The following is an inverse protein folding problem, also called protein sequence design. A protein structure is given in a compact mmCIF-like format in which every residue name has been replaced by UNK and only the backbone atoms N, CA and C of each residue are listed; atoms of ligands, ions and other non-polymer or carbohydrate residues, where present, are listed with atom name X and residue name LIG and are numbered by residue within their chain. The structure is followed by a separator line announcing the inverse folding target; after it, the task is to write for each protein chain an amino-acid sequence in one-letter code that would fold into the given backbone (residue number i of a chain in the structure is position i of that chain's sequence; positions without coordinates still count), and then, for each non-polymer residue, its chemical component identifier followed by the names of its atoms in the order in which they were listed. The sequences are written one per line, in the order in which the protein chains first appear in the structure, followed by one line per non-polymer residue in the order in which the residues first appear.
data_IF_309514060087
#
_entry.id   IF_309514060087
#
_cell.length_a   1.000
_cell.length_b   1.000
_cell.length_c   1.000
_cell.angle_alpha   90.00
_cell.angle_beta   90.00
_cell.angle_gamma   90.00
#
_symmetry.space_group_name_H-M   'P 1'
#
loop_
_entity.id
_entity.type
_entity.pdbx_description
1 polymer ?
#
# COMPACT_ATOMS: atom_id res chain seq x y z
N UNK A 1 -18.29 27.51 28.84
CA UNK A 1 -17.09 28.07 28.44
C UNK A 1 -16.23 25.77 28.56
N UNK A 2 -15.84 25.51 29.39
CA UNK A 2 -15.04 24.48 28.92
C UNK A 2 -16.04 23.16 28.19
N UNK A 3 -16.90 22.90 28.40
CA UNK A 3 -17.60 22.28 27.38
C UNK A 3 -17.25 22.70 25.87
N UNK A 4 -17.75 23.79 25.48
CA UNK A 4 -17.41 24.22 24.15
C UNK A 4 -15.93 23.89 23.84
N UNK A 5 -15.05 24.19 24.57
CA UNK A 5 -13.28 24.20 23.98
C UNK A 5 -13.40 22.28 23.98
N UNK A 6 -14.13 21.27 25.00
CA UNK A 6 -13.67 20.25 24.43
C UNK A 6 -14.40 19.88 23.35
N UNK A 7 -15.85 20.04 22.96
CA UNK A 7 -16.60 19.89 21.60
C UNK A 7 -15.42 20.36 20.55
N UNK A 8 -15.21 21.45 20.60
CA UNK A 8 -14.24 22.29 19.53
C UNK A 8 -12.96 21.25 19.41
N UNK A 9 -12.01 20.92 20.91
CA UNK A 9 -11.19 20.13 20.81
C UNK A 9 -11.43 18.22 19.96
N UNK A 10 -12.91 18.47 20.59
CA UNK A 10 -12.75 16.61 19.87
C UNK A 10 -13.38 17.11 18.18
N UNK A 11 -13.99 17.90 17.74
CA UNK A 11 -13.74 17.95 16.24
C UNK A 11 -13.02 18.40 15.86
N UNK A 12 -12.13 19.01 16.30
CA UNK A 12 -9.86 19.12 15.65
C UNK A 12 -9.46 17.64 15.71
N UNK A 13 -9.56 16.88 16.58
CA UNK A 13 -9.30 15.51 16.80
C UNK A 13 -9.65 14.59 15.50
N UNK A 14 -10.96 14.52 15.47
CA UNK A 14 -12.02 13.96 14.49
C UNK A 14 -11.26 14.21 12.98
N UNK A 15 -11.21 15.52 12.62
CA UNK A 15 -10.82 16.28 11.33
C UNK A 15 -9.40 15.43 11.05
N UNK A 16 -8.47 15.35 12.02
CA UNK A 16 -7.22 14.83 12.18
C UNK A 16 -7.20 12.97 11.79
N UNK A 17 -8.28 12.63 12.30
CA UNK A 17 -8.50 11.07 11.76
C UNK A 17 -8.00 10.69 10.72
N UNK A 18 -6.76 9.85 10.39
CA UNK A 18 -6.30 9.65 8.97
C UNK A 18 -6.03 8.13 9.34
N UNK A 19 -7.33 7.03 8.30
CA UNK A 19 -7.38 6.06 7.97
C UNK A 19 -6.99 5.55 7.00
N UNK A 20 -6.39 4.22 7.20
CA UNK A 20 -6.00 3.37 5.96
C UNK A 20 -7.54 2.30 5.51
N UNK A 21 -7.84 2.53 4.41
CA UNK A 21 -9.11 1.86 4.47
C UNK A 21 -8.39 0.65 2.58
N UNK A 22 -8.93 -0.68 3.35
CA UNK A 22 -8.57 -1.72 2.51
C UNK A 22 -9.83 -2.52 1.72
N UNK A 23 -9.83 -2.03 0.16
CA UNK A 23 -10.57 -2.73 -0.61
C UNK A 23 -10.36 -4.10 -1.32
N UNK A 24 -8.80 -4.54 -1.72
CA UNK A 24 -8.19 -5.44 -2.14
C UNK A 24 -6.58 -5.62 -1.57
N UNK A 25 -6.23 -6.71 -1.47
CA UNK A 25 -4.42 -6.50 -1.23
C UNK A 25 -4.34 -8.30 -1.69
N UNK A 26 -4.53 -8.48 -2.87
CA UNK A 26 -3.96 -9.76 -3.23
C UNK A 26 -4.04 -10.18 -4.60
N UNK A 27 -3.93 -11.31 -5.94
CA UNK A 27 -3.46 -11.09 -6.94
C UNK A 27 -5.09 -10.89 -8.11
N UNK A 28 -5.53 -11.35 -6.77
CA UNK A 28 -7.71 -10.56 -7.46
C UNK A 28 -7.84 -8.86 -7.82
N UNK A 29 -7.03 -8.29 -6.84
CA UNK A 29 -7.02 -6.76 -7.29
C UNK A 29 -6.67 -5.84 -6.15
N UNK A 30 -5.59 -4.98 -6.33
CA UNK A 30 -5.01 -4.32 -4.96
C UNK A 30 -5.76 -2.73 -4.83
N UNK A 31 -5.97 -2.06 -3.90
CA UNK A 31 -6.58 -0.74 -3.40
C UNK A 31 -6.28 -0.35 -2.65
N UNK A 32 -5.94 0.55 -2.25
CA UNK A 32 -6.01 0.54 -0.76
C UNK A 32 -6.64 1.96 -0.71
N UNK A 33 -6.95 2.82 0.34
CA UNK A 33 -7.18 4.39 0.18
C UNK A 33 -7.36 5.15 1.50
N UNK A 34 -6.03 5.87 1.58
CA UNK A 34 -6.03 6.73 2.77
C UNK A 34 -6.41 7.43 2.62
N UNK A 35 -6.96 8.17 3.68
CA UNK A 35 -8.26 9.45 4.03
C UNK A 35 -8.58 9.92 5.05
N UNK A 36 -8.54 11.49 5.30
CA UNK A 36 -9.45 12.22 6.39
C UNK A 36 -10.76 12.45 5.75
N UNK A 37 -11.48 13.42 6.80
CA UNK A 37 -13.00 14.46 6.33
C UNK A 37 -12.34 14.83 4.71
N UNK A 38 -11.13 15.69 4.66
CA UNK A 38 -11.03 16.13 3.54
C UNK A 38 -10.35 16.42 2.32
N UNK A 39 -9.30 14.86 2.59
CA UNK A 39 -8.78 14.38 1.15
C UNK A 39 -8.60 13.09 1.60
N UNK A 40 -8.34 12.73 0.33
CA UNK A 40 -7.81 11.16 0.26
C UNK A 40 -6.98 10.69 -0.85
N UNK A 41 -5.78 10.09 -0.57
CA UNK A 41 -5.51 9.37 -1.82
C UNK A 41 -5.49 8.14 -1.90
N UNK A 42 -5.58 7.52 -3.39
CA UNK A 42 -5.89 5.99 -3.87
C UNK A 42 -4.51 5.39 -3.55
N UNK A 43 -4.09 4.51 -3.73
CA UNK A 43 -2.81 3.14 -3.92
C UNK A 43 -3.23 2.32 -4.18
N UNK A 44 -3.47 2.08 -5.88
CA UNK A 44 -3.10 1.38 -6.99
C UNK A 44 -4.87 0.94 -7.17
N UNK A 45 -4.68 0.77 -8.54
CA UNK A 45 -6.35 0.55 -9.10
C UNK A 45 -6.30 -0.50 -9.72
N UNK A 46 -6.31 -1.64 -8.88
CA UNK A 46 -7.19 -2.89 -9.29
C UNK A 46 -8.24 -3.36 -8.87
N UNK A 47 -8.81 -2.89 -8.48
CA UNK A 47 -10.83 -2.84 -7.95
C UNK A 47 -11.39 -1.93 -8.72
N UNK A 48 -12.25 -2.19 -9.20
CA UNK A 48 -13.26 -1.54 -9.86
C UNK A 48 -13.73 -0.12 -9.13
N UNK A 49 -13.73 0.82 -10.16
CA UNK A 49 -13.84 2.09 -9.91
C UNK A 49 -15.44 2.51 -8.58
N UNK A 50 -16.46 1.40 -9.58
CA UNK A 50 -17.62 1.50 -8.50
C UNK A 50 -17.71 1.20 -6.88
N UNK A 51 -16.68 0.47 -6.36
CA UNK A 51 -16.08 -0.21 -5.19
C UNK A 51 -15.78 0.98 -4.80
N UNK A 52 -14.71 1.86 -5.80
CA UNK A 52 -13.87 2.76 -4.36
C UNK A 52 -14.74 3.93 -4.56
N UNK A 53 -15.78 4.06 -5.40
CA UNK A 53 -16.98 4.90 -4.94
C UNK A 53 -17.37 5.05 -3.89
N UNK A 54 -18.06 3.16 -3.93
CA UNK A 54 -18.58 3.30 -2.54
C UNK A 54 -17.80 3.50 -0.90
N UNK A 55 -16.58 2.89 -1.19
CA UNK A 55 -16.12 2.90 -0.08
C UNK A 55 -15.45 4.60 0.13
N UNK A 56 -15.66 5.13 -0.52
CA UNK A 56 -15.33 7.12 -0.33
C UNK A 56 -16.88 7.73 0.02
N UNK A 57 -17.76 6.83 0.57
CA UNK A 57 -18.77 7.43 0.77
C UNK A 57 -19.62 8.07 -0.61
N UNK A 58 -19.38 8.07 -1.87
CA UNK A 58 -19.63 8.67 -2.85
C UNK A 58 -18.67 9.93 -3.05
N UNK A 59 -18.02 10.46 -1.79
CA UNK A 59 -17.32 12.02 -2.04
C UNK A 59 -16.13 11.63 -2.18
N UNK A 60 -16.07 11.49 -3.92
CA UNK A 60 -14.98 11.74 -4.81
C UNK A 60 -14.15 13.07 -4.88
N UNK A 61 -14.99 13.67 -4.84
CA UNK A 61 -14.34 15.29 -4.59
C UNK A 61 -13.33 15.53 -3.47
N UNK A 62 -13.01 14.40 -2.53
CA UNK A 62 -12.02 14.47 -1.44
C UNK A 62 -10.88 14.30 -2.16
N UNK A 63 -10.57 12.83 -3.14
CA UNK A 63 -9.56 12.23 -3.50
C UNK A 63 -8.34 13.52 -4.49
N UNK A 64 -7.44 13.53 -3.93
CA UNK A 64 -6.26 14.16 -4.34
C UNK A 64 -5.64 13.67 -5.40
N UNK A 65 -5.37 12.20 -5.52
CA UNK A 65 -5.14 11.45 -6.53
C UNK A 65 -4.74 10.00 -6.84
N UNK A 66 -4.46 9.48 -7.66
CA UNK A 66 -4.29 8.07 -7.48
C UNK A 66 -2.62 7.14 -7.76
N UNK A 67 -1.88 6.36 -7.26
CA UNK A 67 -0.78 5.72 -7.36
C UNK A 67 -1.00 4.76 -7.37
N UNK A 68 -0.33 4.70 -8.53
CA UNK A 68 0.03 2.90 -9.27
C UNK A 68 1.81 2.35 -9.28
N UNK A 69 1.86 1.68 -8.69
CA UNK A 69 3.33 0.68 -8.68
C UNK A 69 3.62 0.74 -9.80
N UNK A 70 2.92 -0.15 -10.61
CA UNK A 70 3.37 -1.48 -11.46
C UNK A 70 2.25 -1.46 -13.17
N UNK A 71 2.54 -2.09 -13.81
CA UNK A 71 1.61 -2.43 -14.80
C UNK A 71 0.52 -3.47 -15.23
N UNK A 72 1.12 -4.81 -14.05
CA UNK A 72 -0.10 -5.95 -13.61
C UNK A 72 -1.38 -5.56 -13.86
N UNK A 73 -2.27 -6.26 -13.56
CA UNK A 73 -3.93 -6.52 -13.87
C UNK A 73 -4.20 -5.94 -12.22
N UNK A 74 -3.73 -6.91 -11.55
CA UNK A 74 -4.27 -6.61 -10.17
C UNK A 74 -3.93 -5.29 -9.23
N UNK A 75 -3.05 -5.04 -10.02
CA UNK A 75 -2.83 -3.01 -9.81
C UNK A 75 -3.13 -1.92 -10.69
N UNK A 76 -2.96 -2.20 -12.12
CA UNK A 76 -3.45 -1.17 -12.64
C UNK A 76 -4.16 -1.10 -13.82
N UNK A 77 -5.59 -2.54 -13.85
CA UNK A 77 -6.61 -2.71 -14.27
C UNK A 77 -8.16 -1.77 -14.92
N UNK A 78 -8.22 -1.14 -13.82
CA UNK A 78 -9.38 -0.30 -13.82
C UNK A 78 -8.20 0.89 -14.12
N UNK A 79 -7.19 1.96 -13.96
CA UNK A 79 -6.89 2.97 -14.35
C UNK A 79 -7.03 3.83 -15.26
N UNK A 80 -7.80 3.27 -16.77
CA UNK A 80 -8.46 4.12 -17.30
C UNK A 80 -10.22 4.75 -16.36
N UNK A 81 -10.28 4.34 -15.74
CA UNK A 81 -12.04 4.84 -15.21
C UNK A 81 -11.05 5.77 -13.76
N UNK A 82 -9.89 5.97 -13.01
CA UNK A 82 -9.68 6.40 -12.37
C UNK A 82 -8.62 7.72 -12.87
N UNK A 83 -7.75 7.07 -13.58
CA UNK A 83 -7.43 8.69 -14.13
C UNK A 83 -7.95 9.88 -15.24
N UNK A 84 -9.75 9.20 -15.61
CA UNK A 84 -10.48 9.80 -16.04
C UNK A 84 -11.17 10.90 -14.91
N UNK A 85 -11.12 10.79 -13.68
CA UNK A 85 -11.69 11.32 -12.47
C UNK A 85 -10.72 12.30 -11.80
N UNK A 86 -9.22 11.19 -11.70
CA UNK A 86 -8.13 11.90 -10.74
C UNK A 86 -6.57 12.12 -11.58
N UNK A 87 -5.93 12.79 -10.75
CA UNK A 87 -4.34 12.78 -11.09
C UNK A 87 -4.05 11.51 -10.91
N UNK A 88 -3.21 10.98 -11.71
CA UNK A 88 -2.96 9.44 -11.43
C UNK A 88 -1.38 9.61 -11.43
N UNK A 89 -0.39 9.28 -11.24
CA UNK A 89 0.83 8.73 -11.00
C UNK A 89 1.48 7.84 -10.98
N UNK A 90 2.06 7.56 -12.23
CA UNK A 90 2.45 6.03 -12.57
C UNK A 90 3.74 6.14 -13.31
N UNK A 91 4.69 5.07 -13.41
CA UNK A 91 5.57 5.54 -14.53
C UNK A 91 5.00 5.01 -15.96
N UNK A 92 5.88 5.77 -16.46
CA UNK A 92 5.38 5.72 -18.33
C UNK A 92 4.93 4.62 -18.80
N UNK A 93 5.75 3.58 -18.57
CA UNK A 93 5.27 2.61 -18.68
C UNK A 93 4.22 1.54 -18.37
N UNK A 94 3.19 2.05 -17.08
CA UNK A 94 2.19 1.41 -17.12
C UNK A 94 1.06 1.82 -17.98
N UNK A 95 1.11 3.54 -18.19
CA UNK A 95 0.49 4.18 -19.09
C UNK A 95 0.06 3.44 -20.48
N UNK A 96 1.45 3.48 -21.34
CA UNK A 96 1.75 2.87 -22.58
C UNK A 96 1.35 1.17 -22.53
N UNK A 97 1.52 0.64 -21.55
CA UNK A 97 1.07 -0.86 -21.12
C UNK A 97 -0.45 -1.11 -21.26
N UNK A 98 -1.16 0.15 -20.64
CA UNK A 98 -2.57 0.10 -20.06
C UNK A 98 -3.25 0.78 -21.74
N UNK A 99 -2.46 1.40 -22.29
CA UNK A 99 -3.01 2.47 -23.68
C UNK A 99 -4.03 3.45 -23.50
N UNK A 100 -3.40 3.74 -22.09
CA UNK A 100 -3.99 4.99 -21.48
C UNK A 100 -3.86 6.62 -21.68
N UNK A 101 -4.34 7.44 -22.15
CA UNK A 101 -4.44 9.22 -22.90
C UNK A 101 -4.86 9.82 -22.22
N UNK A 102 -4.65 11.12 -21.21
CA UNK A 102 -5.13 11.91 -20.90
C UNK A 102 -4.19 12.93 -20.33
N UNK A 103 -5.24 13.95 -19.45
CA UNK A 103 -4.53 15.14 -19.13
C UNK A 103 -4.53 14.84 -17.84
N UNK A 104 -4.68 14.18 -17.09
CA UNK A 104 -4.27 13.61 -15.82
C UNK A 104 -3.19 12.65 -15.42
N UNK A 105 -3.03 12.22 -16.51
CA UNK A 105 -1.71 11.26 -16.32
C UNK A 105 -0.53 11.87 -15.86
N UNK A 106 0.33 11.80 -14.82
CA UNK A 106 1.64 12.49 -14.27
C UNK A 106 2.22 10.90 -13.92
N UNK A 107 3.26 10.99 -15.82
CA UNK A 107 4.79 9.96 -15.45
C UNK A 107 5.25 10.41 -14.43
N UNK A 108 6.10 9.81 -13.34
CA UNK A 108 6.88 9.77 -12.59
C UNK A 108 8.10 8.92 -12.74
N UNK A 109 9.34 9.94 -12.44
CA UNK A 109 10.71 9.13 -12.01
C UNK A 109 10.85 9.14 -10.09
N UNK A 110 11.53 7.62 -10.10
CA UNK A 110 11.97 7.35 -9.19
C UNK A 110 13.13 8.73 -8.03
N UNK A 111 13.02 8.84 -7.08
CA UNK A 111 13.82 9.86 -6.16
C UNK A 111 13.10 11.48 -6.53
N UNK A 112 11.78 11.58 -8.05
CA UNK A 112 11.26 12.66 -7.55
C UNK A 112 10.70 13.28 -6.79
N UNK A 113 9.88 14.52 -6.25
CA UNK A 113 9.11 14.77 -5.60
C UNK A 113 7.93 15.34 -6.29
N UNK A 114 6.43 14.68 -5.64
CA UNK A 114 5.17 15.38 -6.04
C UNK A 114 4.21 15.09 -5.03
N UNK A 115 3.37 16.23 -5.25
CA UNK A 115 2.38 16.48 -4.42
C UNK A 115 0.80 15.89 -4.73
N UNK A 116 0.43 15.61 -3.52
CA UNK A 116 -1.15 15.63 -4.03
C UNK A 116 -2.18 16.18 -2.85
N UNK A 117 -2.80 17.35 -2.90
CA UNK A 117 -3.01 18.19 -1.71
C UNK A 117 -2.17 18.51 -0.97
N UNK A 118 -2.29 17.76 0.40
CA UNK A 118 -1.02 17.95 1.31
C UNK A 118 -0.16 16.59 1.39
N UNK A 119 -0.75 15.49 0.70
CA UNK A 119 0.21 14.40 0.17
C UNK A 119 1.46 14.70 -0.19
N UNK A 120 2.63 14.19 0.18
CA UNK A 120 3.95 14.53 -0.20
C UNK A 120 4.54 13.02 -0.57
N UNK A 121 4.70 13.19 -1.95
CA UNK A 121 5.14 11.40 -2.46
C UNK A 121 6.33 11.20 -3.16
N UNK A 122 7.47 10.59 -2.76
CA UNK A 122 8.58 10.21 -3.63
C UNK A 122 8.24 8.72 -3.78
N UNK A 123 8.49 8.34 -5.36
CA UNK A 123 8.44 7.00 -5.72
C UNK A 123 10.16 6.80 -5.91
N UNK A 124 10.03 5.36 -5.48
CA UNK A 124 11.61 4.46 -5.12
C UNK A 124 11.33 3.44 -6.10
N UNK A 125 12.56 3.08 -6.74
CA UNK A 125 12.87 1.32 -7.28
C UNK A 125 12.13 0.74 -6.44
N UNK A 126 11.68 -0.10 -7.11
CA UNK A 126 11.50 -1.77 -6.62
C UNK A 126 11.89 -2.47 -7.64
N UNK A 127 12.88 -3.87 -7.49
CA UNK A 127 12.33 -5.31 -8.18
C UNK A 127 11.81 -6.10 -8.45
N UNK A 128 11.20 -6.11 -9.69
CA UNK A 128 10.15 -6.82 -9.90
C UNK A 128 9.93 -7.47 -11.34
N UNK A 129 9.48 -8.25 -11.86
CA UNK A 129 9.48 -8.92 -13.11
C UNK A 129 8.95 -7.64 -14.22
N UNK A 130 8.54 -6.69 -13.89
CA UNK A 130 8.68 -5.34 -15.06
C UNK A 130 8.72 -4.15 -14.07
N UNK A 131 9.52 -3.00 -14.69
CA UNK A 131 9.11 -1.42 -14.29
C UNK A 131 8.37 -1.84 -12.99
N UNK A 132 8.89 -1.35 -11.49
CA UNK A 132 8.02 -1.34 -10.30
C UNK A 132 8.59 -0.30 -9.15
N UNK A 133 7.66 0.33 -8.55
CA UNK A 133 8.33 1.32 -7.63
C UNK A 133 7.31 1.07 -6.52
N UNK A 134 8.56 1.59 -5.54
CA UNK A 134 7.53 1.64 -3.99
C UNK A 134 7.30 3.14 -3.48
N UNK A 135 6.62 3.35 -2.94
CA UNK A 135 6.28 5.11 -2.96
C UNK A 135 6.06 4.83 -0.85
N UNK A 136 7.56 6.77 -0.66
CA UNK A 136 6.73 7.26 0.48
C UNK A 136 6.09 8.13 0.68
N UNK A 137 5.00 8.15 1.85
CA UNK A 137 3.93 9.12 1.72
C UNK A 137 4.34 9.96 2.95
N UNK A 138 4.31 11.24 2.85
CA UNK A 138 4.46 12.07 3.60
C UNK A 138 2.59 13.13 3.72
N UNK A 139 1.87 12.90 5.14
CA UNK A 139 0.74 13.87 5.24
C UNK A 139 0.81 14.47 7.15
N UNK A 140 -0.01 15.98 7.02
CA UNK A 140 0.60 16.35 8.33
C UNK A 140 -0.42 15.27 9.53
N UNK A 141 -1.06 15.22 9.31
CA UNK A 141 -2.07 14.13 9.91
C UNK A 141 -1.53 12.78 10.03
N UNK A 142 -0.43 12.24 9.45
CA UNK A 142 0.05 10.87 9.45
C UNK A 142 1.02 10.57 9.80
N UNK A 143 1.75 11.64 9.12
CA UNK A 143 3.34 11.34 8.94
C UNK A 143 3.76 10.73 7.82
N UNK A 144 5.13 9.83 7.61
CA UNK A 144 5.49 9.16 6.66
C UNK A 144 4.74 7.52 6.47
N UNK A 145 4.49 7.08 5.43
CA UNK A 145 4.23 5.96 5.68
C UNK A 145 4.70 5.17 3.60
N UNK A 146 5.61 4.23 4.42
CA UNK A 146 5.98 3.54 3.04
C UNK A 146 5.09 2.55 2.76
N UNK A 147 4.74 2.13 1.41
CA UNK A 147 3.81 1.35 0.74
C UNK A 147 4.92 0.68 -0.59
N UNK A 148 5.13 -0.22 -0.40
CA UNK A 148 5.57 -1.54 -1.25
C UNK A 148 5.15 -2.40 -1.23
N UNK A 149 5.02 -3.08 -2.39
CA UNK A 149 4.30 -3.90 -2.79
C UNK A 149 4.92 -4.84 -4.07
N UNK A 150 4.65 -6.05 -4.60
CA UNK A 150 5.37 -6.85 -5.79
C UNK A 150 6.89 -6.88 -6.01
N UNK A 151 7.58 -7.51 -5.20
CA UNK A 151 8.61 -6.62 -5.20
C UNK A 151 9.95 -8.01 -4.39
N UNK A 152 10.85 -8.64 -5.22
CA UNK A 152 11.47 -9.56 -4.57
C UNK A 152 12.63 -9.23 -4.32
N UNK A 153 13.12 -7.92 -4.26
CA UNK A 153 14.36 -7.11 -3.68
C UNK A 153 14.00 -5.61 -3.59
N UNK A 154 14.55 -4.83 -2.53
CA UNK A 154 14.84 -3.21 -2.46
C UNK A 154 16.25 -3.01 -1.87
N UNK A 155 16.79 -1.89 -2.47
CA UNK A 155 18.02 -1.44 -2.58
C UNK A 155 17.45 -0.14 -1.27
N UNK A 156 16.70 -0.02 -1.18
CA UNK A 156 16.44 1.20 -0.01
C UNK A 156 16.08 1.08 1.27
N UNK A 157 16.84 1.92 2.45
CA UNK A 157 16.35 2.09 3.46
C UNK A 157 16.36 3.56 4.22
N UNK A 158 14.69 3.16 5.10
CA UNK A 158 14.56 4.52 5.62
C UNK A 158 14.11 4.79 6.61
N UNK A 159 14.40 6.08 7.32
CA UNK A 159 14.53 6.47 8.50
C UNK A 159 12.89 7.64 8.85
N UNK A 160 12.42 7.56 10.01
CA UNK A 160 11.70 8.02 10.37
C UNK A 160 10.25 8.02 9.65
N UNK A 161 10.42 6.66 9.08
CA UNK A 161 8.98 5.87 9.03
C UNK A 161 7.95 5.66 9.90
N UNK A 162 6.77 6.29 10.44
CA UNK A 162 5.22 5.92 11.78
C UNK A 162 4.75 4.97 10.59
N UNK A 163 4.24 4.50 9.59
CA UNK A 163 3.64 3.34 8.74
C UNK A 163 4.31 2.54 7.87
N UNK A 164 4.08 1.36 8.00
CA UNK A 164 4.49 0.59 6.73
C UNK A 164 3.48 -0.15 6.50
N UNK A 165 3.53 -0.53 4.74
CA UNK A 165 2.34 -1.10 4.30
C UNK A 165 3.72 -2.06 3.15
N UNK A 166 3.70 -3.16 3.91
CA UNK A 166 4.84 -4.25 3.12
C UNK A 166 4.12 -5.41 2.88
N UNK A 167 4.56 -5.73 1.43
CA UNK A 167 4.18 -7.25 0.72
C UNK A 167 5.02 -7.89 1.75
N UNK A 168 4.37 -9.67 2.18
CA UNK A 168 4.80 -11.03 2.91
C UNK A 168 3.90 -11.68 2.27
N UNK A 169 4.41 -12.33 0.54
CA UNK A 169 3.38 -12.75 0.06
C UNK A 169 3.09 -14.45 0.37
N UNK A 170 4.58 -15.28 0.45
CA UNK A 170 4.52 -16.68 0.78
C UNK A 170 5.67 -17.11 2.04
N UNK A 171 5.66 -17.95 2.46
CA UNK A 171 7.20 -19.11 2.76
C UNK A 171 7.35 -20.00 2.30
N UNK A 172 8.24 -20.90 1.80
CA UNK A 172 9.02 -21.53 1.81
C UNK A 172 8.32 -23.07 1.83
N UNK A 173 8.01 -22.71 3.35
CA UNK A 173 6.86 -24.12 4.11
C UNK A 173 5.62 -24.30 3.28
N UNK A 174 4.80 -22.92 3.07
CA UNK A 174 3.49 -22.80 2.54
C UNK A 174 3.55 -23.30 1.12
N UNK A 175 4.66 -22.71 0.28
CA UNK A 175 5.02 -23.15 -0.79
C UNK A 175 5.44 -24.49 -1.56
N UNK A 176 6.12 -25.20 -0.42
CA UNK A 176 6.01 -26.53 -0.86
C UNK A 176 5.14 -27.70 -0.72
N UNK A 177 4.25 -27.34 0.81
CA UNK A 177 3.40 -27.48 1.00
C UNK A 177 1.80 -27.41 -0.51
N UNK A 178 1.45 -26.66 -0.52
CA UNK A 178 0.73 -26.42 -1.47
C UNK A 178 1.05 -26.16 -3.19
N UNK A 179 2.84 -27.03 -3.32
CA UNK A 179 3.03 -27.86 -4.81
C UNK A 179 2.81 -29.52 -4.22
N UNK A 180 3.10 -29.69 -3.03
CA UNK A 180 3.14 -31.37 -2.84
C UNK A 180 1.11 -31.26 -3.05
N UNK A 181 0.73 -30.94 -2.12
CA UNK A 181 -0.96 -30.98 -2.65
C UNK A 181 -1.81 -30.43 -3.70
N UNK A 182 -0.94 -30.04 -4.89
CA UNK A 182 -1.33 -29.63 -6.27
C UNK A 182 -1.95 -27.92 -5.72
N UNK A 183 -1.79 -27.52 -5.27
CA UNK A 183 -2.81 -26.13 -5.04
C UNK A 183 -1.99 -24.98 -6.08
N UNK A 184 -0.50 -25.36 -5.94
CA UNK A 184 0.10 -24.53 -6.70
C UNK A 184 1.15 -25.35 -8.14
N UNK A 185 1.34 -24.96 -8.73
CA UNK A 185 2.51 -25.44 -9.84
C UNK A 185 3.82 -25.09 -9.36
N UNK A 186 4.65 -26.36 -10.12
CA UNK A 186 5.89 -26.08 -9.62
C UNK A 186 6.41 -25.49 -10.44
N UNK A 187 6.40 -24.93 -11.61
CA UNK A 187 6.54 -24.41 -12.77
C UNK A 187 6.57 -22.40 -12.13
N UNK A 188 5.34 -22.27 -11.36
CA UNK A 188 5.18 -20.78 -11.11
C UNK A 188 6.34 -20.63 -9.04
N UNK A 189 6.65 -21.73 -9.07
CA UNK A 189 7.92 -21.00 -8.39
C UNK A 189 8.82 -20.02 -8.44
N UNK A 190 9.15 -20.44 -9.56
CA UNK A 190 10.54 -19.69 -10.60
C UNK A 190 10.14 -18.26 -10.38
N UNK A 191 8.92 -17.98 -11.02
CA UNK A 191 8.11 -17.23 -10.99
C UNK A 191 8.50 -15.99 -9.38
N UNK A 192 7.56 -16.82 -8.98
CA UNK A 192 7.27 -16.07 -7.16
C UNK A 192 8.44 -15.93 -6.89
N UNK A 193 9.36 -16.28 -6.59
CA UNK A 193 10.52 -15.95 -6.20
C UNK A 193 11.51 -14.54 -7.11
N UNK A 194 10.63 -14.58 -8.12
CA UNK A 194 11.36 -13.43 -8.67
C UNK A 194 10.80 -12.06 -8.89
N UNK A 195 9.57 -12.66 -8.24
CA UNK A 195 8.09 -11.03 -8.12
C UNK A 195 7.60 -10.82 -6.77
N UNK A 196 8.10 -11.49 -5.91
CA UNK A 196 7.54 -11.58 -4.36
C UNK A 196 8.17 -11.61 -3.06
N UNK A 197 7.96 -10.69 -2.35
CA UNK A 197 8.62 -11.07 -1.03
C UNK A 197 8.18 -12.06 -0.25
N UNK A 198 9.37 -13.01 0.18
CA UNK A 198 9.03 -14.34 1.18
C UNK A 198 8.74 -13.60 2.67
N UNK A 199 8.41 -13.93 3.66
CA UNK A 199 8.62 -14.02 4.93
C UNK A 199 9.91 -13.81 5.40
N UNK A 200 10.66 -14.81 5.04
CA UNK A 200 11.75 -14.32 5.58
C UNK A 200 12.53 -12.66 5.01
N UNK A 201 12.37 -12.71 3.82
CA UNK A 201 12.85 -11.35 3.35
C UNK A 201 11.72 -10.16 3.83
N UNK A 202 10.95 -10.49 4.26
CA UNK A 202 10.03 -9.08 5.07
C UNK A 202 11.24 -9.28 6.45
N UNK A 203 11.42 -9.73 6.82
CA UNK A 203 11.82 -9.87 8.22
C UNK A 203 13.34 -9.41 7.85
N UNK A 204 13.79 -10.09 6.95
CA UNK A 204 15.05 -9.56 6.70
C UNK A 204 15.10 -8.13 6.25
N UNK A 205 14.03 -7.27 5.37
CA UNK A 205 14.05 -6.06 5.32
C UNK A 205 13.92 -4.82 6.39
N UNK A 206 12.64 -5.95 7.16
CA UNK A 206 12.20 -4.57 8.66
C UNK A 206 13.44 -4.69 9.74
N UNK A 207 14.49 -6.02 9.59
CA UNK A 207 15.72 -5.90 10.74
C UNK A 207 16.71 -4.93 9.96
N UNK A 208 16.41 -4.55 9.18
CA UNK A 208 17.64 -4.02 8.22
C UNK A 208 17.40 -2.22 7.89
N UNK A 209 15.69 -2.04 8.55
CA UNK A 209 15.40 -0.56 8.59
C UNK A 209 15.13 0.02 9.76
N UNK A 210 15.16 1.17 9.83
CA UNK A 210 14.38 2.10 11.33
C UNK A 210 13.78 2.26 11.80
N UNK A 211 13.09 1.26 12.43
CA UNK A 211 11.37 0.90 13.16
C UNK A 211 11.64 2.00 14.40
N UNK A 212 12.26 2.68 14.60
CA UNK A 212 12.13 3.15 15.90
C UNK A 212 11.06 4.39 15.66
N UNK A 213 10.66 5.19 14.84
CA UNK A 213 9.13 5.69 15.20
C UNK A 213 8.03 4.75 14.46
N UNK A 214 8.29 3.58 13.70
CA UNK A 214 7.12 2.54 13.43
C UNK A 214 5.95 2.30 13.95
N UNK A 215 5.18 2.83 14.25
CA UNK A 215 3.56 2.53 15.32
C UNK A 215 3.19 0.90 14.36
N UNK A 216 2.56 0.90 13.60
CA UNK A 216 2.50 -0.35 13.06
C UNK A 216 2.83 -1.05 11.58
N UNK A 217 2.99 -2.27 11.18
CA UNK A 217 3.17 -2.42 10.29
C UNK A 217 1.74 -3.16 9.51
N UNK A 218 1.65 -3.60 8.30
CA UNK A 218 0.27 -4.11 7.40
C UNK A 218 0.93 -4.89 6.42
N UNK A 219 0.80 -6.01 6.84
CA UNK A 219 0.86 -6.95 5.63
C UNK A 219 0.26 -6.93 4.63
N UNK A 220 0.77 -6.68 3.78
CA UNK A 220 -0.24 -6.83 1.93
C UNK A 220 0.14 -7.84 1.27
N UNK A 221 -0.40 -7.76 0.40
CA UNK A 221 -0.40 -8.67 -0.47
C UNK A 221 0.30 -10.34 -0.66
N UNK A 222 -0.59 -11.04 0.63
CA UNK A 222 -0.39 -11.87 0.59
C UNK A 222 -1.08 -13.37 0.14
N UNK A 223 -0.42 -14.75 -0.24
CA UNK A 223 -0.88 -15.38 -1.03
C UNK A 223 -1.97 -16.26 -0.64
N UNK A 224 -3.07 -16.72 -1.29
CA UNK A 224 -3.95 -17.36 -0.49
C UNK A 224 -3.83 -18.90 -0.01
N UNK A 225 -2.50 -19.29 -1.14
CA UNK A 225 -2.48 -20.39 -1.08
C UNK A 225 -0.92 -20.86 -0.78
N UNK A 226 -0.01 -20.18 -0.34
CA UNK A 226 1.50 -20.04 0.34
C UNK A 226 2.01 -19.02 1.12
N UNK A 227 1.19 -18.75 1.90
CA UNK A 227 0.78 -18.29 3.07
C UNK A 227 0.49 -18.48 4.38
N UNK A 228 0.09 -18.03 5.84
CA UNK A 228 -0.55 -18.01 6.54
C UNK A 228 -0.65 -17.19 7.56
N UNK A 229 -2.22 -15.74 7.45
CA UNK A 229 -1.83 -14.36 7.62
C UNK A 229 -1.55 -14.81 9.61
N UNK A 230 -1.78 -15.25 10.24
CA UNK A 230 -1.76 -15.30 11.61
C UNK A 230 -0.44 -15.70 12.49
N UNK A 231 0.37 -16.57 11.16
CA UNK A 231 1.72 -16.90 11.49
C UNK A 231 2.35 -16.40 11.30
N UNK A 232 2.10 -15.02 10.09
CA UNK A 232 3.01 -14.26 9.52
C UNK A 232 2.83 -12.93 10.24
N UNK A 233 1.82 -12.26 10.94
CA UNK A 233 1.61 -11.27 11.54
C UNK A 233 2.30 -12.03 13.09
N UNK A 234 2.15 -13.27 13.24
CA UNK A 234 3.37 -13.26 14.50
C UNK A 234 4.73 -13.16 14.57
N UNK A 235 4.94 -13.54 13.27
CA UNK A 235 6.55 -13.80 12.87
C UNK A 235 6.67 -12.53 12.88
N UNK A 236 6.36 -11.72 12.43
CA UNK A 236 6.56 -9.46 11.97
C UNK A 236 6.59 -9.10 13.69
N UNK A 237 5.27 -9.56 14.42
CA UNK A 237 6.11 -8.88 15.47
C UNK A 237 6.86 -9.09 16.77
N UNK A 238 7.12 -10.64 16.75
CA UNK A 238 7.91 -11.46 17.75
C UNK A 238 9.34 -10.83 16.86
N UNK A 239 9.51 -10.76 15.94
CA UNK A 239 10.26 -9.70 15.17
C UNK A 239 10.98 -8.50 15.38
N UNK A 240 9.88 -7.85 14.80
CA UNK A 240 10.29 -6.52 14.61
C UNK A 240 9.28 -5.72 16.11
N UNK A 241 8.68 -6.64 17.21
CA UNK A 241 8.41 -5.60 18.27
C UNK A 241 7.64 -4.77 17.61
N UNK A 242 6.88 -4.77 16.50
CA UNK A 242 5.60 -3.55 16.73
C UNK A 242 4.33 -4.14 16.04
N UNK A 243 2.82 -3.35 16.26
CA UNK A 243 1.87 -4.27 15.96
C UNK A 243 1.66 -4.35 14.11
N UNK A 244 1.05 -5.51 14.24
CA UNK A 244 1.18 -5.95 12.83
C UNK A 244 0.12 -5.95 12.59
N UNK A 245 -0.77 -5.83 11.46
CA UNK A 245 -1.90 -6.28 11.01
C UNK A 245 -1.75 -6.94 9.34
N UNK A 246 -2.72 -7.87 8.99
CA UNK A 246 -3.27 -7.93 7.77
C UNK A 246 -4.32 -7.51 6.73
N UNK A 247 -3.72 -6.61 5.46
CA UNK A 247 -4.82 -5.85 5.13
C UNK A 247 -6.12 -6.80 4.07
N UNK A 248 -6.65 -7.20 5.04
CA UNK A 248 -8.08 -7.69 4.34
C UNK A 248 -8.90 -7.21 4.10
N UNK A 249 -9.55 -7.56 2.44
CA UNK A 249 -10.49 -6.23 1.82
C UNK A 249 -11.65 -6.30 3.16
N UNK A 250 -11.97 -4.55 3.41
CA UNK A 250 -12.75 -3.75 4.49
C UNK A 250 -12.15 -3.78 5.77
N UNK A 251 -11.07 -4.52 5.82
CA UNK A 251 -10.21 -3.24 6.91
C UNK A 251 -10.11 -2.14 7.26
N UNK A 252 -10.39 -1.67 7.95
CA UNK A 252 -10.18 0.35 8.47
C UNK A 252 -8.92 -0.18 10.07
N UNK A 253 -7.75 0.67 9.31
CA UNK A 253 -6.93 0.64 10.53
C UNK A 253 -6.43 2.39 10.50
N UNK A 254 -6.78 2.71 11.87
CA UNK A 254 -6.23 4.07 12.16
C UNK A 254 -4.51 4.47 12.13
N UNK A 255 -4.31 5.60 11.26
CA UNK A 255 -2.71 5.70 10.88
C UNK A 255 -2.97 6.93 11.43
N UNK A 256 -3.68 7.99 11.67
CA UNK A 256 -3.01 9.32 12.56
C UNK A 256 -1.71 9.51 13.06
N UNK A 257 -1.32 10.74 12.88
CA UNK A 257 0.44 11.01 13.55
C UNK A 257 -0.33 10.98 14.81
N UNK A 258 0.37 10.58 15.95
CA UNK A 258 0.06 10.83 17.87
C UNK A 258 1.63 11.86 17.38
N UNK A 259 1.12 13.18 18.22
CA UNK A 259 1.96 14.18 18.59
C UNK A 259 2.41 13.45 20.03
N UNK A 260 3.97 12.82 20.17
CA UNK A 260 4.48 13.15 21.42
C UNK A 260 4.96 14.14 21.93
#
# INVERSE_FOLDING_TARGET
MLQVLQLIMNQIQDSRLMMLKVLGSSSKGNCYIIQNESEALILEAGIKFQDVKKALNWNIAKVKGCLVTHRHGDHSKYIKDLSGCFYTLALQDVFDYRGVTGNKLVPITPGSRYKCGNFKIIPFDAHHDVPCVGYLIDHPDMGTLMFLTDFYECDYRFSDLQHILIECNYSDKYLVEAINEGRTFARQRDRLLKSHLSLPGCLEFLNTSDLSKVKEIVLIHLSSENSNADEFVKAVEDDARKPTYVAYPGAEIDITRTYD
#
